data_IF_918405388441
#
_entry.id   IF_918405388441
#
_cell.length_a   1.000
_cell.length_b   1.000
_cell.length_c   1.000
_cell.angle_alpha   90.00
_cell.angle_beta   90.00
_cell.angle_gamma   90.00
#
_symmetry.space_group_name_H-M   'P 1'
#
loop_
_entity.id
_entity.type
_entity.pdbx_description
1 polymer ?
#
# COMPACT_ATOMS: atom_id res chain seq x y z
N UNK A 1 6.26 -16.76 -17.62
CA UNK A 1 5.23 -16.77 -16.43
C UNK A 1 3.93 -16.64 -16.11
N UNK A 2 2.56 -17.22 -15.93
CA UNK A 2 1.44 -16.84 -15.55
C UNK A 2 1.33 -16.61 -14.07
N UNK A 3 1.49 -15.54 -13.31
CA UNK A 3 1.14 -15.91 -11.84
C UNK A 3 -0.38 -15.83 -11.57
N UNK A 4 -0.67 -17.14 -10.85
CA UNK A 4 -2.43 -17.16 -10.74
C UNK A 4 -2.69 -16.28 -9.80
N UNK A 5 -4.08 -15.48 -10.19
CA UNK A 5 -4.60 -14.03 -9.06
C UNK A 5 -5.66 -15.60 -8.65
N UNK A 6 -5.89 -15.59 -7.50
CA UNK A 6 -6.77 -16.37 -6.13
C UNK A 6 -7.98 -15.29 -6.07
N UNK A 7 -9.13 -15.40 -7.00
CA UNK A 7 -10.63 -14.66 -6.06
C UNK A 7 -11.77 -15.42 -5.53
N UNK A 8 -12.39 -15.36 -4.17
CA UNK A 8 -13.42 -15.62 -3.43
C UNK A 8 -14.01 -14.63 -3.14
N UNK A 9 -15.62 -15.23 -2.99
CA UNK A 9 -16.41 -14.08 -2.33
C UNK A 9 -16.27 -14.05 -0.77
N UNK A 10 -16.24 -13.19 -0.20
CA UNK A 10 -16.15 -13.15 1.67
C UNK A 10 -17.66 -13.90 2.45
N UNK A 11 -17.55 -14.97 2.53
CA UNK A 11 -18.41 -15.18 3.72
C UNK A 11 -19.27 -14.19 4.05
N UNK A 12 -20.68 -14.63 3.83
CA UNK A 12 -21.87 -13.25 4.93
C UNK A 12 -21.60 -12.22 3.94
N UNK A 13 -21.15 -11.60 2.67
CA UNK A 13 -20.94 -10.18 2.28
C UNK A 13 -20.85 -10.57 0.47
N UNK A 14 -21.77 -10.71 0.18
CA UNK A 14 -22.30 -11.63 -1.45
C UNK A 14 -21.49 -10.76 -2.88
N UNK A 15 -21.25 -9.10 -2.19
CA UNK A 15 -21.00 -7.78 -2.85
C UNK A 15 -19.60 -7.80 -2.86
N UNK A 16 -18.84 -8.65 -1.95
CA UNK A 16 -17.33 -7.91 -1.55
C UNK A 16 -16.32 -9.54 -2.55
N UNK A 17 -15.90 -9.11 -3.00
CA UNK A 17 -14.57 -9.69 -3.48
C UNK A 17 -13.43 -9.90 -3.06
N UNK A 18 -12.52 -11.09 -2.74
CA UNK A 18 -11.66 -10.92 -2.31
C UNK A 18 -10.71 -11.31 -3.43
N UNK A 19 -9.59 -10.55 -3.96
CA UNK A 19 -8.38 -10.94 -4.36
C UNK A 19 -6.88 -11.25 -4.07
N UNK A 20 -6.35 -12.52 -3.41
CA UNK A 20 -5.04 -12.80 -3.45
C UNK A 20 -4.13 -12.51 -4.22
N UNK A 21 -3.23 -11.67 -3.68
CA UNK A 21 -1.86 -11.29 -4.35
C UNK A 21 -1.04 -11.79 -3.99
N UNK A 22 0.03 -12.19 -5.02
CA UNK A 22 1.56 -12.86 -4.15
C UNK A 22 2.10 -12.20 -3.66
N UNK A 23 2.66 -12.77 -2.60
CA UNK A 23 3.40 -12.42 -1.44
C UNK A 23 4.61 -11.18 -2.21
N UNK A 24 4.68 -10.46 -1.97
CA UNK A 24 5.87 -9.43 -2.48
C UNK A 24 6.77 -8.71 -1.04
N UNK A 25 7.87 -8.09 -1.28
CA UNK A 25 8.08 -7.38 -0.24
C UNK A 25 8.78 -5.56 -0.43
N UNK A 26 8.10 -5.39 -2.13
CA UNK A 26 8.31 -4.17 -2.79
C UNK A 26 7.34 -3.87 -3.72
N UNK A 27 6.52 -2.46 -4.04
CA UNK A 27 6.23 -2.38 -5.76
C UNK A 27 7.46 -2.30 -6.04
N UNK A 28 8.47 -2.52 -5.93
CA UNK A 28 9.27 -2.22 -7.30
C UNK A 28 9.46 -3.57 -8.00
N UNK A 29 9.76 -3.32 -9.06
CA UNK A 29 8.98 -4.32 -10.38
C UNK A 29 10.19 -5.56 -10.57
N UNK A 30 10.66 -6.06 -9.74
CA UNK A 30 12.73 -6.77 -10.21
C UNK A 30 11.66 -7.97 -10.45
N UNK A 31 10.50 -8.83 -9.12
CA UNK A 31 10.76 -10.25 -9.59
C UNK A 31 8.64 -10.11 -10.39
N UNK A 32 8.47 -11.12 -11.22
CA UNK A 32 6.96 -11.20 -11.80
C UNK A 32 6.20 -11.08 -10.65
N UNK A 33 6.06 -11.58 -9.43
CA UNK A 33 5.13 -11.23 -8.46
C UNK A 33 4.84 -10.17 -7.93
N UNK A 34 6.04 -8.86 -8.26
CA UNK A 34 6.19 -7.32 -7.82
C UNK A 34 5.19 -7.08 -8.98
N UNK A 35 5.88 -7.31 -10.17
CA UNK A 35 5.30 -6.77 -11.30
C UNK A 35 3.69 -6.99 -11.62
N UNK A 36 2.84 -8.43 -10.90
CA UNK A 36 1.57 -8.52 -11.10
C UNK A 36 0.91 -7.95 -10.36
N UNK A 37 1.30 -8.03 -8.88
CA UNK A 37 1.08 -7.35 -7.78
C UNK A 37 0.73 -6.31 -7.73
N UNK A 38 1.57 -5.25 -8.61
CA UNK A 38 1.61 -3.12 -8.65
C UNK A 38 0.91 -3.19 -9.53
N UNK A 39 0.54 -3.54 -10.59
CA UNK A 39 -0.36 -3.75 -12.11
C UNK A 39 -2.16 -3.81 -11.76
N UNK A 40 -1.74 -5.27 -10.76
CA UNK A 40 -3.36 -5.07 -10.18
C UNK A 40 -3.71 -3.99 -9.32
N UNK A 41 -2.80 -3.52 -8.09
CA UNK A 41 -2.90 -2.38 -7.19
C UNK A 41 -3.41 -0.85 -8.30
N UNK A 42 -2.24 -1.02 -9.07
CA UNK A 42 -2.69 0.45 -10.00
C UNK A 42 -3.61 0.36 -11.02
N UNK A 43 -3.98 -0.87 -11.61
CA UNK A 43 -4.97 -0.50 -12.89
C UNK A 43 -6.71 -1.01 -12.41
N UNK A 44 -6.17 -2.32 -11.53
CA UNK A 44 -7.83 -2.51 -11.44
C UNK A 44 -8.32 -1.78 -9.99
N UNK A 45 -7.54 -0.84 -9.01
CA UNK A 45 -7.58 -0.08 -8.37
C UNK A 45 -8.64 -0.46 -7.28
N UNK A 46 -8.11 -1.70 -6.49
CA UNK A 46 -9.39 -2.34 -5.59
C UNK A 46 -9.95 -0.86 -4.01
N UNK A 47 -11.31 -1.46 -4.14
CA UNK A 47 -12.22 -0.58 -2.83
C UNK A 47 -11.32 -0.13 -1.74
N UNK A 48 -10.61 -1.58 -1.50
CA UNK A 48 -9.51 -1.25 0.00
C UNK A 48 -8.42 -2.23 0.36
N UNK A 49 -7.30 -2.29 0.71
CA UNK A 49 -6.71 -3.41 0.90
C UNK A 49 -6.33 -3.65 2.78
N UNK A 50 -6.11 -5.46 2.29
CA UNK A 50 -5.74 -5.95 4.00
C UNK A 50 -4.31 -5.94 3.51
N UNK A 51 -3.75 -5.47 4.11
CA UNK A 51 -1.90 -6.14 4.13
C UNK A 51 -1.51 -6.49 5.55
N UNK A 52 -1.24 -7.99 5.30
CA UNK A 52 -0.92 -8.68 6.40
C UNK A 52 0.67 -8.54 6.61
N UNK A 53 0.81 -8.12 7.66
CA UNK A 53 2.17 -7.70 8.53
C UNK A 53 2.22 -8.38 9.47
N UNK A 54 3.44 -9.00 9.44
CA UNK A 54 3.74 -10.27 10.33
C UNK A 54 4.44 -9.45 11.80
N UNK A 55 3.89 -9.02 12.75
CA UNK A 55 4.05 -8.70 13.91
C UNK A 55 5.68 -8.86 14.90
N UNK A 56 5.72 -10.42 14.49
CA UNK A 56 7.85 -10.55 14.75
C UNK A 56 8.49 -9.94 14.26
N UNK A 57 7.80 -9.39 12.82
CA UNK A 57 9.41 -9.14 12.22
C UNK A 57 8.44 -7.62 11.67
N UNK A 58 8.11 -6.75 12.40
CA UNK A 58 7.70 -5.55 12.19
C UNK A 58 8.51 -4.42 10.83
N UNK A 59 9.06 -3.76 11.62
CA UNK A 59 10.54 -2.98 10.38
C UNK A 59 10.98 -3.72 9.05
N UNK A 60 10.90 -4.96 8.80
CA UNK A 60 10.85 -5.52 7.44
C UNK A 60 9.49 -5.13 6.58
N UNK A 61 8.35 -5.84 7.21
CA UNK A 61 6.80 -5.71 6.80
C UNK A 61 6.37 -4.21 6.27
N UNK A 62 7.03 -3.62 7.23
CA UNK A 62 6.41 -1.90 7.28
C UNK A 62 6.75 -1.57 5.71
N UNK A 63 7.81 -1.40 4.84
CA UNK A 63 8.90 -1.33 4.29
C UNK A 63 7.70 -1.41 2.87
N UNK A 64 6.62 -2.72 2.83
CA UNK A 64 5.87 -2.71 1.95
C UNK A 64 4.88 -1.80 2.33
N UNK A 65 4.61 -1.26 3.30
CA UNK A 65 3.14 -1.08 4.07
C UNK A 65 3.24 0.65 3.97
N UNK A 66 4.66 0.87 4.07
CA UNK A 66 4.78 2.15 3.65
C UNK A 66 4.33 2.66 1.79
N UNK A 67 4.97 1.84 1.20
CA UNK A 67 4.92 2.21 -0.70
C UNK A 67 2.69 1.89 -0.52
N UNK A 68 2.30 1.22 -0.07
CA UNK A 68 0.89 0.76 -0.24
C UNK A 68 0.23 1.84 0.29
N UNK A 69 0.50 2.00 1.86
CA UNK A 69 -0.16 3.62 1.65
C UNK A 69 -0.11 5.06 0.78
N UNK A 70 0.87 4.83 0.37
CA UNK A 70 0.58 6.17 -0.69
C UNK A 70 0.34 5.95 -1.84
N UNK A 71 -0.48 4.80 -1.96
CA UNK A 71 -1.54 4.27 -3.65
C UNK A 71 -2.47 5.10 -3.72
N UNK A 72 -3.21 5.78 -2.30
CA UNK A 72 -4.34 6.50 -2.31
C UNK A 72 -5.73 5.55 -2.20
N UNK A 73 -5.36 4.01 -1.83
CA UNK A 73 -6.11 3.15 -1.94
C UNK A 73 -6.22 3.28 -0.06
N UNK A 74 -7.55 3.10 0.27
CA UNK A 74 -8.24 2.76 1.85
C UNK A 74 -7.18 1.16 2.48
N UNK A 75 -6.39 1.51 3.19
CA UNK A 75 -5.39 0.43 3.71
C UNK A 75 -5.81 0.22 5.09
N UNK A 76 -6.44 -1.63 5.30
CA UNK A 76 -6.13 -1.72 6.54
C UNK A 76 -5.34 -2.74 7.16
N UNK A 77 -4.47 -2.51 8.00
CA UNK A 77 -3.36 -3.63 8.34
C UNK A 77 -3.72 -4.90 9.24
N UNK A 78 -3.50 -5.90 8.88
CA UNK A 78 -3.65 -7.17 9.66
C UNK A 78 -2.01 -7.59 10.35
N UNK A 79 -2.47 -7.05 11.28
CA UNK A 79 -1.08 -7.49 12.34
C UNK A 79 -1.19 -9.20 12.77
N UNK A 80 -0.43 -9.65 12.29
CA UNK A 80 -0.53 -11.23 12.72
C UNK A 80 0.82 -11.41 13.15
N UNK A 81 0.27 -13.03 14.06
CA UNK A 81 1.50 -13.20 15.07
C UNK A 81 1.26 -12.73 16.04
N UNK A 82 0.38 -11.63 16.26
CA UNK A 82 0.14 -11.26 17.95
C UNK A 82 0.68 -11.86 19.06
N UNK A 83 -0.17 -13.30 18.63
CA UNK A 83 0.32 -14.43 20.02
C UNK A 83 1.79 -14.82 20.23
N UNK A 84 2.44 -14.70 19.23
CA UNK A 84 4.10 -15.07 18.92
C UNK A 84 4.67 -13.72 19.81
N UNK A 85 4.66 -12.59 19.43
CA UNK A 85 4.64 -11.17 19.73
C UNK A 85 4.61 -11.07 21.37
N UNK A 86 3.69 -11.37 22.20
CA UNK A 86 2.89 -11.42 23.76
C UNK A 86 3.69 -12.49 24.16
N UNK A 87 4.26 -13.74 24.03
CA UNK A 87 5.22 -14.66 24.07
C UNK A 87 6.49 -14.05 24.13
N UNK A 88 7.20 -13.32 23.33
CA UNK A 88 8.01 -12.70 23.57
C UNK A 88 8.19 -11.38 24.58
N UNK A 89 7.64 -11.23 24.99
CA UNK A 89 6.76 -10.11 26.13
C UNK A 89 7.38 -8.92 25.25
N UNK A 90 7.23 -8.69 24.05
CA UNK A 90 7.32 -7.62 23.12
C UNK A 90 6.25 -6.61 23.29
N UNK A 91 5.57 -5.42 22.96
CA UNK A 91 4.72 -4.92 23.13
C UNK A 91 4.68 -3.75 21.59
N UNK A 92 3.63 -3.86 20.62
CA UNK A 92 3.27 -3.35 19.70
C UNK A 92 1.83 -2.30 19.95
N UNK A 93 2.42 -0.75 20.17
CA UNK A 93 1.62 0.03 20.28
C UNK A 93 0.50 0.33 18.62
N UNK A 94 -0.59 -0.76 18.72
CA UNK A 94 -1.26 -0.41 17.24
C UNK A 94 -2.21 0.91 17.09
N UNK A 95 -2.30 1.23 18.31
CA UNK A 95 -2.76 2.78 18.40
C UNK A 95 -1.88 3.63 17.47
N UNK A 96 -0.89 3.98 18.18
CA UNK A 96 0.16 5.08 17.73
C UNK A 96 0.95 4.45 16.25
N UNK A 97 1.45 3.19 16.09
CA UNK A 97 1.31 2.67 14.70
C UNK A 97 0.21 3.17 13.82
N UNK A 98 -0.80 2.75 13.59
CA UNK A 98 -2.05 3.19 12.70
C UNK A 98 -2.12 4.69 12.56
N UNK A 99 -1.62 5.86 13.77
CA UNK A 99 -1.93 7.08 13.45
C UNK A 99 -1.08 7.55 12.87
N UNK A 100 0.86 6.56 12.95
CA UNK A 100 1.75 7.32 12.62
C UNK A 100 1.46 6.45 10.84
N UNK A 101 0.85 5.82 10.21
CA UNK A 101 0.97 5.15 8.94
C UNK A 101 -0.50 5.94 8.47
N UNK A 102 -1.45 6.28 9.54
CA UNK A 102 -2.65 6.83 8.77
C UNK A 102 -3.89 5.50 8.35
N UNK A 103 -3.47 4.40 8.81
CA UNK A 103 -4.56 3.47 8.77
C UNK A 103 -4.82 2.20 9.80
N UNK A 104 -6.29 1.81 9.70
CA UNK A 104 -6.74 1.10 10.88
C UNK A 104 -5.58 -0.58 11.20
N UNK A 105 -5.36 -0.74 12.46
CA UNK A 105 -4.39 -1.68 12.43
C UNK A 105 -5.39 -3.11 13.55
N UNK A 106 -5.62 -4.00 12.69
CA UNK A 106 -6.21 -4.92 13.40
C UNK A 106 -5.28 -6.43 13.59
N UNK A 107 -4.83 -6.34 14.85
CA UNK A 107 -5.02 -7.61 15.65
C UNK A 107 -5.37 -8.99 15.11
N UNK A 108 -4.44 -9.87 14.36
CA UNK A 108 -4.85 -11.32 13.70
C UNK A 108 -3.87 -12.35 14.65
N UNK A 109 -4.43 -13.39 14.50
CA UNK A 109 -3.99 -14.78 14.98
C UNK A 109 -4.49 -15.54 13.49
N UNK A 110 -3.92 -16.13 12.87
CA UNK A 110 -4.16 -17.13 11.46
C UNK A 110 -3.98 -18.27 12.74
N UNK A 111 -3.60 -18.72 13.37
CA UNK A 111 -3.27 -20.02 14.24
C UNK A 111 -4.40 -19.99 15.20
N UNK A 112 -5.03 -18.85 15.45
CA UNK A 112 -6.16 -19.05 16.60
C UNK A 112 -7.59 -18.75 15.79
N UNK A 113 -7.23 -18.32 14.36
CA UNK A 113 -8.51 -18.19 13.83
C UNK A 113 -8.76 -16.70 14.29
N UNK A 114 -8.48 -15.98 14.79
CA UNK A 114 -8.63 -14.69 15.52
C UNK A 114 -8.35 -13.16 14.55
N UNK A 115 -9.66 -12.59 14.56
CA UNK A 115 -8.89 -11.13 13.82
C UNK A 115 -9.44 -11.01 12.36
N UNK A 116 -9.44 -12.09 11.93
CA UNK A 116 -9.63 -12.34 10.46
C UNK A 116 -10.76 -11.43 9.72
N UNK A 117 -11.84 -11.57 10.55
CA UNK A 117 -13.07 -11.14 9.57
C UNK A 117 -13.18 -10.15 10.53
N UNK A 118 -12.64 -9.51 11.34
CA UNK A 118 -12.65 -8.01 11.92
C UNK A 118 -12.06 -7.33 11.05
N UNK A 119 -10.72 -7.56 10.50
CA UNK A 119 -10.12 -7.19 9.54
C UNK A 119 -10.73 -6.76 7.88
N UNK A 120 -11.47 -8.22 7.44
CA UNK A 120 -12.62 -7.55 6.62
C UNK A 120 -13.32 -7.01 6.78
N UNK A 121 -14.11 -6.91 8.05
CA UNK A 121 -15.04 -5.53 8.37
C UNK A 121 -14.37 -4.30 8.17
N UNK A 122 -13.44 -4.24 8.87
CA UNK A 122 -12.84 -2.72 8.93
C UNK A 122 -12.30 -2.17 7.17
N UNK A 123 -12.05 -3.57 6.51
CA UNK A 123 -11.51 -2.68 5.13
C UNK A 123 -12.97 -2.45 4.34
N UNK A 124 -14.10 -3.23 4.46
CA UNK A 124 -15.10 -2.99 3.52
C UNK A 124 -15.82 -0.94 4.76
N UNK A 125 -15.61 -1.12 5.67
CA UNK A 125 -15.83 0.33 6.40
C UNK A 125 -14.92 1.43 5.30
N UNK A 126 -13.79 0.57 5.95
CA UNK A 126 -13.04 2.09 5.09
C UNK A 126 -13.08 1.98 3.05
N UNK A 127 -13.19 1.40 2.87
CA UNK A 127 -13.54 1.13 1.06
C UNK A 127 -14.81 1.70 0.83
N UNK A 128 -16.20 1.97 1.70
CA UNK A 128 -17.07 2.72 2.07
C UNK A 128 -16.90 4.11 1.99
N UNK A 129 -15.99 4.43 3.18
CA UNK A 129 -15.73 5.79 3.65
C UNK A 129 -14.99 6.61 2.47
N UNK A 130 -14.02 5.58 1.17
CA UNK A 130 -13.16 6.07 0.94
C UNK A 130 -11.90 7.69 1.58
N UNK A 131 -12.15 6.92 2.76
CA UNK A 131 -10.53 7.59 3.23
C UNK A 131 -9.45 7.25 2.44
N UNK A 132 -8.57 7.29 1.51
CA UNK A 132 -7.60 7.24 1.44
C UNK A 132 -6.75 7.19 2.78
N UNK A 133 -5.67 6.11 2.79
CA UNK A 133 -4.70 6.35 4.05
C UNK A 133 -3.53 7.20 3.46
N UNK A 134 -3.26 8.32 4.38
CA UNK A 134 -2.37 9.44 4.56
C UNK A 134 -1.01 9.38 5.38
N UNK A 135 -0.27 9.27 4.83
CA UNK A 135 1.06 8.92 5.87
C UNK A 135 1.53 10.17 6.44
N UNK A 136 1.24 10.06 8.02
CA UNK A 136 1.25 10.93 9.11
C UNK A 136 2.93 11.29 9.14
N UNK A 137 3.94 10.74 8.62
CA UNK A 137 5.37 11.19 8.76
C UNK A 137 5.67 11.70 7.15
N UNK A 138 6.03 12.62 7.02
CA UNK A 138 6.85 13.04 5.83
C UNK A 138 7.67 11.92 5.58
N UNK A 139 8.81 12.41 4.77
CA UNK A 139 9.76 12.04 4.35
C UNK A 139 10.66 13.33 4.78
N UNK A 140 12.04 13.74 4.81
CA UNK A 140 12.79 14.76 5.35
C UNK A 140 12.35 15.69 4.64
N UNK A 141 12.90 16.99 4.94
CA UNK A 141 12.13 18.43 4.07
C UNK A 141 12.46 18.44 2.91
N UNK A 142 13.85 18.13 2.18
CA UNK A 142 14.34 18.19 1.28
C UNK A 142 13.74 17.42 -0.02
N UNK A 143 13.05 15.95 0.72
CA UNK A 143 12.51 15.25 0.01
C UNK A 143 11.45 15.46 -0.40
N UNK A 144 10.50 15.92 0.49
CA UNK A 144 9.50 16.41 -0.05
C UNK A 144 9.00 17.67 -0.50
N UNK A 145 9.93 18.47 -0.53
CA UNK A 145 10.18 19.49 -1.65
C UNK A 145 10.67 19.49 -2.75
N UNK A 146 11.29 17.86 -3.21
CA UNK A 146 11.02 17.65 -4.35
C UNK A 146 10.14 16.31 -4.95
N UNK A 147 9.27 15.97 -3.77
CA UNK A 147 8.24 15.58 -4.67
C UNK A 147 6.89 16.43 -4.72
N UNK A 148 7.08 17.53 -4.52
CA UNK A 148 6.43 18.53 -4.09
C UNK A 148 6.17 19.12 -5.58
N UNK A 149 7.53 19.50 -5.98
CA UNK A 149 7.59 20.17 -7.04
C UNK A 149 7.62 18.86 -8.37
N UNK A 150 7.48 17.87 -8.16
CA UNK A 150 7.26 16.83 -9.06
C UNK A 150 5.66 17.14 -9.58
N UNK A 151 5.56 16.87 -7.94
CA UNK A 151 3.38 16.85 -7.85
C UNK A 151 3.12 17.94 -9.02
N UNK A 152 3.78 19.30 -8.58
CA UNK A 152 3.19 20.44 -9.49
C UNK A 152 3.06 20.78 -10.86
N UNK A 153 4.88 19.77 -11.36
CA UNK A 153 5.29 19.85 -12.72
C UNK A 153 4.41 18.53 -13.62
N UNK A 154 4.08 17.90 -13.00
CA UNK A 154 3.44 16.49 -13.28
C UNK A 154 1.56 16.56 -13.36
N UNK A 155 1.05 17.19 -12.24
CA UNK A 155 -0.32 16.98 -11.94
C UNK A 155 -1.41 16.66 -12.80
N UNK A 156 -1.29 16.80 -14.25
CA UNK A 156 -2.27 16.91 -15.25
C UNK A 156 -1.96 15.42 -16.20
N UNK A 157 -1.15 14.94 -15.64
CA UNK A 157 -0.63 13.35 -16.00
C UNK A 157 -1.35 12.21 -14.87
N UNK A 158 -2.03 12.69 -13.74
CA UNK A 158 -2.12 11.43 -12.88
C UNK A 158 -3.49 12.21 -12.18
N UNK A 159 -4.59 11.39 -11.99
CA UNK A 159 -5.65 11.63 -10.52
C UNK A 159 -5.19 12.23 -9.56
N UNK A 160 -5.86 13.31 -8.63
CA UNK A 160 -5.22 13.86 -7.69
C UNK A 160 -5.05 12.76 -6.27
N UNK A 161 -6.07 11.49 -5.94
CA UNK A 161 -5.34 11.02 -5.22
C UNK A 161 -4.49 10.04 -5.31
N UNK A 162 -3.47 9.98 -6.42
CA UNK A 162 -2.36 9.01 -7.18
C UNK A 162 -1.66 10.35 -7.37
N UNK A 163 -1.84 11.40 -7.21
CA UNK A 163 0.02 12.44 -7.06
C UNK A 163 1.10 11.99 -6.37
N UNK A 164 0.81 11.65 -5.01
CA UNK A 164 2.05 11.30 -4.25
C UNK A 164 2.92 10.11 -4.68
N UNK A 165 1.92 8.93 -5.07
CA UNK A 165 2.57 7.99 -5.35
C UNK A 165 3.52 7.91 -7.09
N UNK A 166 2.79 8.67 -7.69
CA UNK A 166 3.93 8.81 -8.80
C UNK A 166 4.76 9.96 -9.03
N UNK A 167 4.90 11.04 -8.14
CA UNK A 167 5.73 11.60 -7.70
C UNK A 167 6.74 11.34 -6.84
N UNK A 168 6.30 9.70 -6.09
CA UNK A 168 7.76 9.00 -5.59
C UNK A 168 8.42 8.67 -6.68
N UNK A 169 7.39 8.07 -7.37
CA UNK A 169 8.08 7.02 -8.40
C UNK A 169 8.98 7.65 -10.07
N UNK A 170 8.29 8.77 -10.30
CA UNK A 170 9.45 9.81 -10.42
C UNK A 170 10.24 9.94 -10.27
N UNK A 171 10.43 10.59 -9.17
CA UNK A 171 11.65 10.87 -8.24
C UNK A 171 12.30 9.91 -7.89
N UNK A 172 12.20 8.84 -7.70
CA UNK A 172 12.77 7.05 -7.77
C UNK A 172 13.80 7.21 -9.39
N UNK A 173 13.17 7.88 -10.16
CA UNK A 173 13.69 7.25 -11.76
C UNK A 173 12.74 5.64 -11.96
N UNK A 174 11.94 5.23 -11.73
CA UNK A 174 11.31 4.08 -12.22
C UNK A 174 11.07 4.29 -13.33
N UNK A 175 11.71 3.00 -14.02
CA UNK A 175 11.59 3.18 -15.48
C UNK A 175 10.08 2.66 -16.08
N UNK A 176 9.28 1.98 -15.33
CA UNK A 176 8.62 1.29 -15.85
C UNK A 176 7.40 2.36 -15.66
N UNK A 177 7.12 3.33 -14.31
CA UNK A 177 6.27 4.56 -14.45
C UNK A 177 6.57 5.32 -15.72
N UNK A 178 7.94 6.06 -15.95
CA UNK A 178 8.56 6.55 -16.94
C UNK A 178 8.09 6.01 -18.51
N UNK A 179 7.97 4.72 -18.97
CA UNK A 179 8.11 4.48 -20.18
C UNK A 179 6.31 4.21 -20.31
N UNK A 180 5.57 4.27 -18.84
CA UNK A 180 4.06 4.42 -19.03
C UNK A 180 3.26 5.72 -19.17
N UNK A 181 4.03 6.51 -18.94
CA UNK A 181 3.52 8.26 -18.76
C UNK A 181 3.95 8.53 -19.92
N UNK A 182 2.94 9.62 -20.70
CA UNK A 182 3.78 10.24 -22.01
C UNK A 182 4.00 11.57 -21.60
N UNK A 183 5.29 11.61 -21.70
CA UNK A 183 6.16 12.80 -20.86
C UNK A 183 6.48 13.68 -22.00
N UNK A 184 6.48 15.15 -22.47
CA UNK A 184 6.54 15.92 -23.61
C UNK A 184 8.04 16.11 -22.51
N UNK A 185 8.87 17.24 -23.86
CA UNK A 185 10.10 17.02 -23.79
C UNK A 185 10.69 18.19 -22.68
N UNK A 186 9.87 19.31 -22.57
CA UNK A 186 10.19 20.04 -21.39
C UNK A 186 10.27 19.30 -19.88
N UNK A 187 9.14 17.97 -19.89
CA UNK A 187 8.81 17.19 -18.63
C UNK A 187 9.98 16.35 -18.70
N UNK A 188 10.72 16.20 -19.60
CA UNK A 188 12.08 15.21 -19.58
C UNK A 188 13.13 15.80 -19.19
N UNK A 189 13.33 17.36 -19.60
CA UNK A 189 14.42 17.80 -19.19
C UNK A 189 14.17 18.24 -17.79
N UNK A 190 13.07 18.52 -17.42
CA UNK A 190 12.68 18.96 -15.93
C UNK A 190 12.69 17.32 -14.54
N UNK A 191 12.85 15.97 -15.34
CA UNK A 191 13.23 15.30 -14.37
C UNK A 191 14.34 14.78 -14.69
N UNK A 192 15.03 15.12 -15.44
CA UNK A 192 16.89 14.82 -15.87
C UNK A 192 17.75 16.06 -14.97
N UNK A 193 17.18 17.51 -14.48
CA UNK A 193 18.04 18.68 -14.25
C UNK A 193 17.92 18.54 -12.28
#
# INVERSE_FOLDING_TARGET
VTVEKKEGRLKGHKDVIITDLPGIYSLSPYSLEEVVSRNYLINDHPDAIIDLVDGTNLERNLYLTTQIVELGIPVVIALNMMDIVKKSKDRIDTQKLGEALGCEIVETSALKGTGTMKAAETAISAARTKIAAAPSHPFNKRVEEAISDIAENFKDLFEPDRSRWYSIKLFERDEKVLGSLKLNAEQKEKLEG
#
